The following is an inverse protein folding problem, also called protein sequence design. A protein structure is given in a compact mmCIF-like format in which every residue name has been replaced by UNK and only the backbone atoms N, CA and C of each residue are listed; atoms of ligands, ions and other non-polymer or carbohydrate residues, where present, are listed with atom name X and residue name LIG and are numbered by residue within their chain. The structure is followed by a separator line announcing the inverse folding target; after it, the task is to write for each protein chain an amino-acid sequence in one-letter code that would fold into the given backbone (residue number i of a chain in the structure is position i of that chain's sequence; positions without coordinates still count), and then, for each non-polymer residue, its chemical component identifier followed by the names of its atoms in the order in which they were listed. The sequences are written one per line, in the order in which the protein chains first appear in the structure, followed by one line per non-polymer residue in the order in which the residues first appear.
data_IF_519161136591
#
_entry.id   IF_519161136591
#
_cell.length_a   1.000
_cell.length_b   1.000
_cell.length_c   1.000
_cell.angle_alpha   90.00
_cell.angle_beta   90.00
_cell.angle_gamma   90.00
#
_symmetry.space_group_name_H-M   'P 1'
#
loop_
_entity.id
_entity.type
_entity.pdbx_description
1 polymer ?
#
# COMPACT_ATOMS: atom_id res chain seq x y z
N UNK A 1 38.15 -60.60 5.17
CA UNK A 1 37.88 -60.26 4.12
C UNK A 1 36.18 -60.60 4.17
N UNK A 2 35.14 -59.96 4.61
CA UNK A 2 35.20 -58.50 4.35
C UNK A 2 33.09 -58.36 3.22
N UNK A 3 32.52 -57.77 3.88
CA UNK A 3 31.18 -57.04 3.20
C UNK A 3 30.19 -57.90 4.49
N UNK A 4 29.45 -56.70 5.20
CA UNK A 4 28.06 -56.12 5.93
C UNK A 4 28.40 -54.88 6.34
N UNK A 5 28.51 -53.96 5.32
CA UNK A 5 27.89 -52.73 6.18
C UNK A 5 27.45 -52.00 4.91
N UNK A 6 26.15 -51.27 4.94
CA UNK A 6 25.51 -50.10 4.14
C UNK A 6 24.85 -50.45 2.97
N UNK A 7 23.55 -51.20 3.09
CA UNK A 7 22.88 -50.77 1.56
C UNK A 7 21.18 -50.68 1.94
N UNK A 8 21.19 -49.39 3.39
CA UNK A 8 20.04 -49.24 3.92
C UNK A 8 19.69 -47.86 3.64
N UNK A 9 20.73 -47.02 3.78
CA UNK A 9 20.49 -45.40 3.99
C UNK A 9 20.36 -44.81 2.44
N UNK A 10 20.64 -45.60 1.14
CA UNK A 10 20.92 -44.89 0.25
C UNK A 10 19.41 -45.07 -0.50
N UNK A 11 18.87 -46.12 -0.44
CA UNK A 11 17.98 -46.14 -1.23
C UNK A 11 16.40 -44.89 -0.48
N UNK A 12 16.47 -44.31 0.94
CA UNK A 12 15.47 -43.39 1.40
C UNK A 12 16.19 -41.85 0.70
N UNK A 13 17.13 -41.52 0.42
CA UNK A 13 18.03 -40.21 0.11
C UNK A 13 17.37 -39.30 -1.18
N UNK A 14 16.89 -40.61 -2.25
CA UNK A 14 16.12 -39.82 -3.49
C UNK A 14 14.76 -39.44 -3.35
N UNK A 15 14.28 -40.12 -2.48
CA UNK A 15 12.52 -40.55 -2.12
C UNK A 15 12.11 -39.00 -0.73
N UNK A 16 13.64 -38.51 -0.09
CA UNK A 16 13.48 -37.03 0.20
C UNK A 16 13.84 -36.10 -0.47
N UNK A 17 14.77 -35.88 -1.35
CA UNK A 17 14.71 -34.94 -2.07
C UNK A 17 13.93 -35.02 -3.45
N UNK A 18 13.02 -35.82 -3.73
CA UNK A 18 11.72 -35.55 -4.72
C UNK A 18 11.22 -35.04 -3.88
N UNK A 19 10.59 -35.51 -2.78
CA UNK A 19 9.74 -34.73 -1.79
C UNK A 19 9.93 -33.15 -1.56
N UNK A 20 11.02 -32.95 -1.24
CA UNK A 20 11.38 -31.61 -1.14
C UNK A 20 11.20 -30.46 -1.48
N UNK A 21 11.61 -31.50 -3.27
CA UNK A 21 11.95 -30.78 -4.70
C UNK A 21 9.97 -29.86 -4.79
N UNK A 22 9.09 -31.23 -4.74
CA UNK A 22 7.84 -31.55 -4.69
C UNK A 22 7.13 -30.24 -3.78
N UNK A 23 7.39 -30.24 -2.70
CA UNK A 23 7.05 -29.25 -1.86
C UNK A 23 7.45 -28.25 -2.31
N UNK A 24 8.73 -27.67 -2.32
CA UNK A 24 9.35 -26.57 -2.99
C UNK A 24 8.37 -26.02 -4.43
N UNK A 25 8.11 -26.77 -5.41
CA UNK A 25 7.11 -26.30 -6.38
C UNK A 25 6.28 -26.18 -6.15
N UNK A 26 5.26 -26.65 -5.04
CA UNK A 26 3.74 -26.59 -4.49
C UNK A 26 3.47 -25.16 -3.69
N UNK A 27 4.91 -24.61 -2.97
CA UNK A 27 4.60 -23.62 -2.41
C UNK A 27 5.04 -22.49 -3.46
N UNK A 28 5.88 -22.48 -4.32
CA UNK A 28 6.27 -21.51 -5.73
C UNK A 28 4.68 -20.79 -6.49
N UNK A 29 4.47 -22.47 -6.36
CA UNK A 29 3.05 -22.24 -7.42
C UNK A 29 1.91 -21.94 -6.52
N UNK A 30 2.05 -22.19 -5.37
CA UNK A 30 0.76 -21.21 -4.67
C UNK A 30 0.90 -20.02 -4.52
N UNK A 31 2.58 -19.64 -4.25
CA UNK A 31 2.86 -18.27 -3.73
C UNK A 31 2.34 -17.19 -5.32
N UNK A 32 2.12 -18.01 -6.61
CA UNK A 32 2.12 -16.92 -7.39
C UNK A 32 0.98 -16.75 -7.70
N UNK A 33 0.00 -18.23 -7.49
CA UNK A 33 -1.52 -18.05 -7.54
C UNK A 33 -2.32 -17.14 -6.48
N UNK A 34 -1.24 -16.94 -5.43
CA UNK A 34 -1.92 -16.05 -4.28
C UNK A 34 -1.77 -14.64 -4.74
N UNK A 35 -0.78 -14.77 -5.36
CA UNK A 35 -0.03 -13.24 -6.09
C UNK A 35 -0.82 -12.63 -6.78
N UNK A 36 -1.21 -13.82 -8.07
CA UNK A 36 -1.95 -13.29 -8.82
C UNK A 36 -3.94 -13.23 -8.87
N UNK A 37 -4.00 -13.79 -7.70
CA UNK A 37 -5.32 -13.94 -7.51
C UNK A 37 -5.58 -12.25 -6.46
N UNK A 38 -4.74 -11.95 -5.69
CA UNK A 38 -4.40 -10.43 -5.25
C UNK A 38 -4.80 -9.37 -6.07
N UNK A 39 -4.21 -9.68 -7.32
CA UNK A 39 -4.76 -8.76 -8.76
C UNK A 39 -5.71 -8.75 -9.00
N UNK A 40 -6.45 -9.99 -8.68
CA UNK A 40 -8.09 -10.17 -9.79
C UNK A 40 -8.93 -9.72 -8.53
N UNK A 41 -8.48 -9.60 -6.89
CA UNK A 41 -9.43 -9.55 -6.03
C UNK A 41 -9.52 -7.82 -6.02
N UNK A 42 -8.60 -6.85 -6.27
CA UNK A 42 -8.58 -5.75 -6.24
C UNK A 42 -9.08 -5.13 -7.82
N UNK A 43 -9.14 -6.18 -8.72
CA UNK A 43 -9.88 -5.66 -10.26
C UNK A 43 -11.68 -5.80 -9.78
N UNK A 44 -11.88 -7.09 -9.20
CA UNK A 44 -13.37 -7.35 -8.74
C UNK A 44 -14.20 -6.94 -7.79
N UNK A 45 -13.36 -6.24 -6.67
CA UNK A 45 -13.95 -5.24 -5.72
C UNK A 45 -14.24 -4.21 -6.04
N UNK A 46 -13.70 -3.68 -7.25
CA UNK A 46 -14.07 -2.35 -8.22
C UNK A 46 -15.38 -2.04 -8.20
N UNK A 47 -16.37 -3.20 -8.21
CA UNK A 47 -17.71 -3.50 -8.82
C UNK A 47 -18.82 -2.91 -7.78
N UNK A 48 -18.95 -3.09 -6.65
CA UNK A 48 -20.03 -2.98 -6.10
C UNK A 48 -20.04 -2.47 -4.46
N UNK A 49 -19.01 -1.74 -4.02
CA UNK A 49 -19.16 -0.61 -3.04
C UNK A 49 -18.73 0.56 -3.55
N UNK A 50 -19.51 1.79 -3.85
CA UNK A 50 -19.19 3.15 -4.09
C UNK A 50 -18.91 3.79 -2.94
N UNK A 51 -17.91 3.05 -2.06
CA UNK A 51 -16.95 3.98 -1.13
C UNK A 51 -17.01 5.36 -1.74
N UNK A 52 -17.13 6.69 -1.06
CA UNK A 52 -17.53 7.84 -1.42
C UNK A 52 -15.96 8.22 -2.38
N UNK A 53 -15.63 8.49 -3.28
CA UNK A 53 -14.41 8.53 -3.36
C UNK A 53 -13.73 9.71 -3.44
N UNK A 54 -12.11 9.88 -3.05
CA UNK A 54 -11.13 10.42 -2.19
C UNK A 54 -11.36 11.18 -3.68
N UNK A 55 -11.81 12.73 -2.68
CA UNK A 55 -11.59 14.21 -3.20
C UNK A 55 -10.27 14.85 -2.42
N UNK A 56 -10.50 15.87 -3.10
CA UNK A 56 -9.56 17.10 -2.74
C UNK A 56 -10.10 18.26 -2.67
N UNK A 57 -10.08 19.04 -1.63
CA UNK A 57 -10.37 20.31 -1.23
C UNK A 57 -9.14 21.27 -1.44
N UNK A 58 -8.95 21.77 -2.19
CA UNK A 58 -7.73 22.59 -2.99
C UNK A 58 -7.78 24.10 -1.86
N UNK A 59 -8.86 24.70 -1.41
CA UNK A 59 -9.13 25.84 -0.60
C UNK A 59 -8.75 25.42 0.79
N UNK A 60 -8.66 24.03 1.16
CA UNK A 60 -8.44 23.84 2.48
C UNK A 60 -7.09 22.99 2.56
N UNK A 61 -6.63 22.70 1.27
CA UNK A 61 -5.31 21.71 1.30
C UNK A 61 -5.36 20.61 1.77
N UNK A 62 -6.58 19.61 1.70
CA UNK A 62 -6.81 18.41 1.65
C UNK A 62 -7.57 17.53 1.41
N UNK A 63 -7.12 16.02 1.51
CA UNK A 63 -7.65 15.09 0.71
C UNK A 63 -8.60 14.57 1.87
N UNK A 64 -10.16 13.74 1.00
CA UNK A 64 -10.32 13.49 2.55
C UNK A 64 -10.79 11.86 2.24
N UNK A 65 -11.13 10.77 2.47
CA UNK A 65 -11.11 9.40 2.61
C UNK A 65 -11.47 8.76 3.08
N UNK A 66 -12.01 7.33 3.53
CA UNK A 66 -12.87 6.93 4.16
C UNK A 66 -11.90 5.13 4.46
N UNK A 67 -11.10 4.70 3.89
CA UNK A 67 -10.38 4.15 3.97
C UNK A 67 -8.59 4.02 2.92
N UNK A 68 -8.50 3.44 2.17
CA UNK A 68 -7.50 4.03 1.44
C UNK A 68 -7.22 5.11 0.45
N UNK A 69 -6.49 6.09 0.29
CA UNK A 69 -6.77 7.35 -0.85
C UNK A 69 -6.55 6.88 -1.91
N UNK A 70 -7.48 7.08 -3.05
CA UNK A 70 -8.00 7.11 -4.44
C UNK A 70 -8.93 8.00 -5.20
N UNK A 71 -7.65 8.81 -5.28
CA UNK A 71 -7.96 10.30 -6.13
C UNK A 71 -8.83 10.05 -7.62
N UNK A 72 -9.29 10.83 -8.07
CA UNK A 72 -9.76 10.11 -9.52
C UNK A 72 -8.53 11.04 -10.56
N UNK A 73 -8.30 10.95 -11.70
CA UNK A 73 -7.26 11.39 -12.45
C UNK A 73 -7.49 13.04 -12.06
N UNK A 74 -8.61 13.25 -12.53
CA UNK A 74 -8.92 14.92 -12.68
C UNK A 74 -8.13 15.58 -10.87
N UNK A 75 -8.64 14.72 -9.47
CA UNK A 75 -8.36 15.27 -8.81
C UNK A 75 -6.98 15.35 -8.77
N UNK A 76 -6.56 14.20 -8.43
CA UNK A 76 -5.06 14.04 -8.84
C UNK A 76 -4.09 14.89 -9.05
N UNK A 77 -4.60 15.12 -10.33
CA UNK A 77 -3.98 16.14 -11.74
C UNK A 77 -4.18 17.67 -11.03
N UNK A 78 -5.32 18.35 -10.25
CA UNK A 78 -5.53 19.55 -9.45
C UNK A 78 -4.79 20.03 -8.66
N UNK A 79 -4.48 18.54 -7.45
CA UNK A 79 -3.87 18.46 -6.48
C UNK A 79 -2.16 18.67 -6.57
N UNK A 80 -1.61 17.84 -7.69
CA UNK A 80 -0.48 17.90 -8.18
C UNK A 80 -0.01 19.87 -8.77
N UNK A 81 -1.25 20.17 -9.40
CA UNK A 81 -0.81 21.38 -9.97
C UNK A 81 -0.43 22.61 -8.97
N UNK A 82 -1.22 22.45 -7.75
CA UNK A 82 -1.14 23.54 -6.76
C UNK A 82 0.11 23.22 -6.15
N UNK A 83 0.56 21.86 -5.81
CA UNK A 83 1.74 21.38 -5.10
C UNK A 83 2.81 22.25 -5.96
N UNK A 84 3.42 22.07 -7.21
CA UNK A 84 3.92 22.74 -8.22
C UNK A 84 3.44 23.95 -8.23
N UNK A 85 2.26 24.79 -8.60
CA UNK A 85 2.72 26.12 -8.77
C UNK A 85 2.44 26.99 -7.50
N UNK A 86 2.68 26.52 -6.13
CA UNK A 86 3.12 27.28 -5.03
C UNK A 86 4.51 27.72 -5.13
N UNK A 87 5.25 26.82 -5.91
CA UNK A 87 6.83 27.15 -6.30
C UNK A 87 7.37 26.50 -5.12
N UNK A 88 7.10 26.16 -3.76
CA UNK A 88 7.63 25.59 -2.68
C UNK A 88 7.96 24.36 -2.79
N UNK A 89 9.45 24.55 -2.66
CA UNK A 89 10.39 23.04 -2.41
C UNK A 89 10.33 22.05 -1.28
N UNK A 90 9.36 22.39 -0.48
CA UNK A 90 9.47 21.64 1.37
C UNK A 90 7.83 21.43 0.93
N UNK A 91 7.32 20.39 0.98
CA UNK A 91 6.33 19.75 1.35
C UNK A 91 6.20 19.00 2.40
N UNK A 92 5.12 19.57 3.63
CA UNK A 92 4.60 19.08 4.71
C UNK A 92 3.52 18.14 4.42
N UNK A 93 2.77 16.73 4.37
CA UNK A 93 1.96 16.27 4.55
C UNK A 93 1.84 15.46 5.81
N UNK A 94 0.26 15.90 6.50
CA UNK A 94 -0.22 15.75 7.83
C UNK A 94 -1.08 14.34 7.34
N UNK A 95 -1.07 12.90 7.87
CA UNK A 95 -2.09 12.43 7.60
C UNK A 95 -2.83 12.37 9.42
N UNK A 96 -4.17 12.21 8.82
CA UNK A 96 -5.32 11.95 10.36
C UNK A 96 -5.84 10.74 10.12
N UNK A 97 -5.40 10.39 10.81
CA UNK A 97 -7.14 9.30 10.60
C UNK A 97 -7.47 8.72 12.64
N UNK A 98 -8.64 8.83 12.77
CA UNK A 98 -9.49 8.48 13.94
C UNK A 98 -8.53 7.60 14.44
N UNK A 99 -8.55 7.49 16.42
CA UNK A 99 -7.90 6.38 16.72
C UNK A 99 -9.19 5.10 16.71
N UNK A 100 -10.25 5.72 16.24
CA UNK A 100 -11.61 4.22 16.41
C UNK A 100 -11.18 3.59 14.96
N UNK A 101 -10.53 3.75 14.19
CA UNK A 101 -10.45 3.46 13.63
C UNK A 101 -8.87 2.07 13.29
N UNK A 102 -9.54 0.98 13.20
CA UNK A 102 -8.68 -0.45 13.21
C UNK A 102 -7.36 -0.03 12.58
N UNK A 103 -6.07 -0.08 13.08
CA UNK A 103 -5.01 -0.06 12.24
C UNK A 103 -4.42 1.01 11.70
N UNK A 104 -5.00 1.98 12.57
CA UNK A 104 -5.33 3.98 12.14
C UNK A 104 -3.52 3.78 11.76
N UNK A 105 -2.51 3.67 12.56
CA UNK A 105 -1.28 4.07 12.45
C UNK A 105 -0.68 3.39 10.56
N UNK A 106 -1.12 2.16 10.97
CA UNK A 106 -0.35 1.53 9.19
C UNK A 106 -1.44 2.06 8.33
N UNK A 107 -2.72 2.09 7.90
CA UNK A 107 -3.26 3.17 7.35
C UNK A 107 -2.84 4.14 6.73
N UNK A 108 -2.02 5.29 7.76
CA UNK A 108 -2.00 6.55 7.89
C UNK A 108 -0.86 6.49 7.22
N UNK A 109 0.06 5.70 7.31
CA UNK A 109 1.46 5.34 6.56
C UNK A 109 1.37 5.05 5.15
N UNK A 110 0.39 3.83 4.79
CA UNK A 110 -0.17 3.56 3.28
C UNK A 110 -0.70 4.77 2.83
N UNK A 111 -1.59 5.47 3.43
CA UNK A 111 -1.84 6.48 2.06
C UNK A 111 -1.21 7.76 2.23
N UNK A 112 -0.50 7.85 3.00
CA UNK A 112 0.54 9.00 2.74
C UNK A 112 1.46 8.87 2.20
N UNK A 113 2.29 7.31 1.51
CA UNK A 113 2.89 6.58 0.82
C UNK A 113 2.41 6.71 -0.68
N UNK A 114 1.18 6.21 -0.68
CA UNK A 114 0.29 6.58 -1.98
C UNK A 114 -0.11 7.31 -2.39
N UNK A 115 -0.20 8.38 -1.77
CA UNK A 115 -0.78 9.91 -2.54
C UNK A 115 0.91 10.38 -2.52
N UNK A 116 1.76 10.16 -2.21
CA UNK A 116 3.47 10.68 -2.54
C UNK A 116 3.37 10.05 -3.63
N UNK A 117 3.69 8.91 -4.06
CA UNK A 117 3.59 8.02 -5.36
C UNK A 117 3.01 8.30 -6.29
N UNK A 118 1.48 8.50 -5.92
CA UNK A 118 0.49 8.84 -7.17
C UNK A 118 1.10 10.52 -7.99
N UNK A 119 1.51 11.32 -6.98
CA UNK A 119 1.41 12.93 -6.96
C UNK A 119 2.47 13.23 -8.09
N UNK A 120 3.56 11.72 -7.78
CA UNK A 120 4.93 11.72 -8.88
C UNK A 120 5.39 13.50 -9.16
N UNK A 121 5.27 14.41 -7.70
CA UNK A 121 5.85 15.48 -7.79
C UNK A 121 7.73 15.47 -7.73
N UNK A 122 7.80 16.28 -8.95
CA UNK A 122 9.27 16.70 -9.00
C UNK A 122 10.51 16.49 -8.27
N UNK A 123 11.68 15.86 -8.79
CA UNK A 123 12.53 15.20 -7.01
C UNK A 123 13.39 16.13 -6.40
N UNK A 124 13.52 17.79 -6.48
CA UNK A 124 13.38 18.80 -6.48
C UNK A 124 12.50 19.09 -5.16
N UNK A 125 11.50 18.51 -5.13
CA UNK A 125 10.42 19.02 -3.81
C UNK A 125 10.90 17.74 -3.06
N UNK A 126 11.32 18.83 -1.32
CA UNK A 126 11.08 17.75 -0.51
C UNK A 126 9.69 17.62 0.25
N UNK A 127 9.66 16.29 0.13
CA UNK A 127 8.28 15.54 1.08
C UNK A 127 8.43 15.49 2.55
N UNK A 128 7.89 15.59 3.62
CA UNK A 128 8.09 15.62 4.75
C UNK A 128 6.13 14.76 4.95
N UNK A 129 6.47 13.36 6.24
CA UNK A 129 5.15 13.29 6.59
C UNK A 129 4.87 13.29 8.33
N UNK A 130 3.95 13.81 8.85
CA UNK A 130 3.96 13.54 9.91
C UNK A 130 2.67 13.14 10.55
N UNK A 131 2.33 12.69 11.82
CA UNK A 131 0.87 12.75 11.96
C UNK A 131 0.15 13.96 12.57
N UNK A 132 -0.98 14.13 11.87
CA UNK A 132 -2.02 15.21 11.88
C UNK A 132 -2.83 14.87 12.81
N UNK A 133 -3.62 15.89 12.73
CA UNK A 133 -5.16 16.42 13.89
C UNK A 133 -6.55 15.97 13.41
N UNK A 134 -6.75 14.85 13.96
CA UNK A 134 -8.77 14.41 13.24
C UNK A 134 -9.25 15.61 13.33
N UNK A 135 -9.22 16.72 14.01
CA UNK A 135 -10.03 17.83 14.57
C UNK A 135 -9.71 18.36 12.86
N UNK A 136 -9.37 18.47 11.67
CA UNK A 136 -8.47 19.12 10.44
C UNK A 136 -9.77 18.29 9.52
N UNK A 137 -10.20 17.12 9.89
CA UNK A 137 -10.81 16.16 8.95
C UNK A 137 -12.28 16.71 9.24
N UNK A 138 -12.54 17.75 9.63
CA UNK A 138 -14.34 18.26 9.97
C UNK A 138 -14.97 16.84 10.54
N UNK A 139 -15.98 16.35 9.35
CA UNK A 139 -16.92 15.43 9.83
C UNK A 139 -16.22 14.10 9.22
N UNK A 140 -14.92 14.13 8.80
CA UNK A 140 -14.74 12.35 8.08
C UNK A 140 -13.89 12.12 8.95
N UNK A 141 -13.54 11.04 9.21
CA UNK A 141 -12.76 10.20 10.40
C UNK A 141 -11.34 10.37 9.90
N UNK A 142 -11.06 10.48 8.45
CA UNK A 142 -9.39 10.50 7.86
C UNK A 142 -9.21 11.44 6.81
N UNK A 143 -8.46 12.21 6.85
CA UNK A 143 -8.14 12.80 5.86
C UNK A 143 -6.62 13.14 5.65
N UNK A 144 -5.60 13.62 4.67
CA UNK A 144 -4.57 14.12 4.46
C UNK A 144 -4.43 16.05 3.95
N UNK A 145 -3.68 16.55 5.21
CA UNK A 145 -3.72 17.97 4.70
C UNK A 145 -2.61 18.20 4.44
N UNK A 146 -1.74 19.52 4.31
CA UNK A 146 -0.49 19.83 3.62
C UNK A 146 -0.30 21.34 3.92
N UNK A 147 0.34 21.59 4.40
CA UNK A 147 1.43 22.78 4.67
C UNK A 147 3.07 23.13 3.46
N UNK A 148 3.44 24.24 3.68
CA UNK A 148 4.31 24.42 2.75
C UNK A 148 5.59 24.89 3.91
#
# INVERSE_FOLDING_TARGET
MSVEENSGDEELAPMVDGLSGALCILILVSTVFMLSGTDSIVAAEGGALKFRDSFTDLSKNTIYYSGAVSLSSSDLYQTRNQLISSGEKKITFYGAISKNIENHKAKNTFNLLKIYTDLKLPSDVEVQFKEGDVSACEKSLSCIYWSY
#
